data_IF_363840366468
#
_entry.id   IF_363840366468
#
_cell.length_a   1.000
_cell.length_b   1.000
_cell.length_c   1.000
_cell.angle_alpha   90.00
_cell.angle_beta   90.00
_cell.angle_gamma   90.00
#
_symmetry.space_group_name_H-M   'P 1'
#
loop_
_entity.id
_entity.type
_entity.pdbx_description
1 polymer ?
#
# COMPACT_ATOMS: atom_id res chain seq x y z
N UNK A 1 -3.35 -20.43 -61.28
CA UNK A 1 -3.07 -20.88 -59.82
C UNK A 1 -1.93 -19.46 -59.46
N UNK A 2 -2.47 -18.94 -58.52
CA UNK A 2 -1.42 -18.00 -57.54
C UNK A 2 -0.82 -18.61 -56.23
N UNK A 3 0.18 -18.18 -55.64
CA UNK A 3 0.70 -18.82 -54.27
C UNK A 3 0.21 -17.93 -53.31
N UNK A 4 0.17 -18.59 -52.67
CA UNK A 4 -0.06 -17.92 -51.03
C UNK A 4 0.57 -17.06 -50.55
N UNK A 5 -0.09 -15.91 -50.05
CA UNK A 5 0.33 -14.87 -48.86
C UNK A 5 -0.22 -15.64 -47.72
N UNK A 6 0.38 -16.18 -46.97
CA UNK A 6 0.43 -16.44 -45.43
C UNK A 6 0.82 -15.43 -44.99
N UNK A 7 -0.18 -14.30 -44.27
CA UNK A 7 0.08 -13.23 -42.72
C UNK A 7 0.18 -13.99 -41.39
N UNK A 8 1.47 -13.79 -40.91
CA UNK A 8 1.68 -14.19 -39.38
C UNK A 8 0.85 -13.17 -38.86
N UNK A 9 -0.41 -13.96 -38.61
CA UNK A 9 -1.56 -13.08 -37.38
C UNK A 9 -0.31 -12.90 -36.23
N UNK A 10 -0.04 -11.52 -35.96
CA UNK A 10 0.36 -11.02 -34.62
C UNK A 10 -0.49 -11.44 -33.25
N UNK A 11 0.49 -13.19 -32.95
CA UNK A 11 -0.27 -13.14 -31.07
C UNK A 11 0.08 -11.67 -30.79
N UNK A 12 -0.78 -10.65 -30.73
CA UNK A 12 -1.05 -9.83 -29.46
C UNK A 12 -0.64 -10.66 -27.93
N UNK A 13 -0.03 -10.77 -27.52
CA UNK A 13 1.02 -11.41 -26.17
C UNK A 13 -0.44 -11.17 -25.34
N UNK A 14 -0.98 -11.81 -24.76
CA UNK A 14 -2.22 -11.50 -23.54
C UNK A 14 -1.66 -11.08 -22.24
N UNK A 15 -0.42 -10.46 -22.60
CA UNK A 15 0.13 -10.09 -21.40
C UNK A 15 -0.29 -8.42 -21.28
N UNK A 16 -1.17 -8.19 -19.84
CA UNK A 16 -1.64 -7.09 -19.34
C UNK A 16 -0.55 -5.77 -19.54
N UNK A 17 -0.85 -4.85 -19.63
CA UNK A 17 -0.77 -3.69 -20.23
C UNK A 17 0.10 -3.09 -18.90
N UNK A 18 1.40 -2.54 -18.62
CA UNK A 18 1.69 -1.79 -17.48
C UNK A 18 0.97 -0.95 -17.40
N UNK A 19 1.35 -0.31 -16.11
CA UNK A 19 0.68 0.95 -15.35
C UNK A 19 1.53 1.93 -15.82
N UNK A 20 0.97 3.26 -16.70
CA UNK A 20 1.74 4.27 -17.13
C UNK A 20 2.42 5.17 -16.10
N UNK A 21 1.74 4.91 -14.72
CA UNK A 21 2.20 5.25 -13.36
C UNK A 21 2.25 3.93 -12.21
N UNK A 22 3.39 3.84 -11.43
CA UNK A 22 3.44 2.83 -10.55
C UNK A 22 4.41 3.59 -9.76
N UNK A 23 4.28 3.84 -8.41
CA UNK A 23 5.48 4.48 -7.77
C UNK A 23 5.98 2.94 -7.50
N UNK A 24 7.18 3.70 -7.04
CA UNK A 24 8.08 2.72 -6.60
C UNK A 24 7.95 2.17 -5.42
N UNK A 25 8.21 1.03 -4.31
CA UNK A 25 7.94 0.57 -3.11
C UNK A 25 9.29 1.03 -2.25
N UNK A 26 9.11 2.22 -1.24
CA UNK A 26 10.44 1.86 -0.20
C UNK A 26 10.63 1.05 0.88
N UNK A 27 12.18 1.31 1.04
CA UNK A 27 12.07 0.02 1.73
C UNK A 27 12.03 0.10 2.84
N UNK A 28 11.68 -1.20 3.63
CA UNK A 28 10.41 -0.95 4.58
C UNK A 28 8.88 -0.42 5.04
N UNK A 29 8.74 -0.24 3.42
CA UNK A 29 6.91 0.08 3.63
C UNK A 29 6.10 -1.66 3.44
N UNK A 30 4.77 -1.18 3.84
CA UNK A 30 3.58 -2.07 4.12
C UNK A 30 2.83 -2.11 2.87
N UNK A 31 2.77 -3.26 2.57
CA UNK A 31 1.68 -3.47 1.24
C UNK A 31 0.99 -3.00 1.17
N UNK A 32 0.00 -2.82 2.27
CA UNK A 32 -1.24 -1.62 1.93
C UNK A 32 -1.16 -0.02 2.18
N UNK A 33 0.07 0.16 2.60
CA UNK A 33 0.65 1.49 2.48
C UNK A 33 1.13 1.67 1.24
N UNK A 34 1.84 0.79 0.16
CA UNK A 34 2.25 1.42 -1.16
C UNK A 34 1.13 0.72 -1.79
N UNK A 35 0.15 0.30 -1.59
CA UNK A 35 -1.07 0.06 -3.01
C UNK A 35 -1.99 1.29 -2.55
N UNK A 36 -2.10 1.75 -1.09
CA UNK A 36 -3.16 3.10 -1.41
C UNK A 36 -2.08 4.26 -1.74
N UNK A 37 -0.77 4.21 -2.14
CA UNK A 37 -0.40 5.01 -2.52
C UNK A 37 -0.76 5.14 -4.15
N UNK A 38 -0.97 3.84 -4.79
CA UNK A 38 -1.09 3.36 -5.71
C UNK A 38 -2.50 3.95 -6.31
N UNK A 39 -3.12 3.20 -5.44
CA UNK A 39 -4.62 4.13 -6.24
C UNK A 39 -4.68 4.99 -5.83
N UNK A 40 -4.08 5.83 -4.83
CA UNK A 40 -3.86 7.31 -4.95
C UNK A 40 -3.86 7.89 -6.47
N UNK A 41 -2.86 7.75 -7.15
CA UNK A 41 -1.99 7.82 -8.28
C UNK A 41 -3.24 8.14 -9.66
N UNK A 42 -4.12 7.24 -9.15
CA UNK A 42 -5.27 7.14 -10.53
C UNK A 42 -7.05 7.27 -9.63
N UNK A 43 -6.68 7.99 -8.56
CA UNK A 43 -7.83 8.76 -7.81
C UNK A 43 -8.51 7.34 -7.13
N UNK A 44 -8.85 6.60 -6.60
CA UNK A 44 -9.22 5.78 -7.18
C UNK A 44 -9.34 5.03 -5.34
N UNK A 45 -10.23 4.09 -4.88
CA UNK A 45 -9.83 3.80 -3.47
C UNK A 45 -9.27 1.96 -4.44
N UNK A 46 -8.44 1.41 -3.20
CA UNK A 46 -7.93 0.18 -3.27
C UNK A 46 -8.33 -0.71 -3.53
N UNK A 47 -10.14 -0.81 -3.45
CA UNK A 47 -11.17 -1.83 -4.09
C UNK A 47 -11.43 -1.38 -5.01
N UNK A 48 -11.89 -0.58 -5.43
CA UNK A 48 -11.69 0.06 -6.94
C UNK A 48 -10.97 -0.39 -7.76
N UNK A 49 -8.78 -0.04 -7.54
CA UNK A 49 -8.27 -0.71 -8.04
C UNK A 49 -7.86 -1.32 -8.08
N UNK A 50 -7.97 -2.58 -7.22
CA UNK A 50 -7.91 -3.73 -7.07
C UNK A 50 -8.95 -4.69 -8.08
N UNK A 51 -10.40 -4.34 -8.32
CA UNK A 51 -11.27 -4.97 -8.88
C UNK A 51 -10.99 -4.22 -10.76
N UNK A 52 -10.61 -3.43 -11.15
CA UNK A 52 -10.22 -2.78 -12.17
C UNK A 52 -8.76 -3.43 -12.89
N UNK A 53 -7.93 -3.76 -11.74
CA UNK A 53 -6.55 -4.44 -12.17
C UNK A 53 -7.01 -6.18 -12.27
N UNK A 54 -7.97 -6.55 -11.86
CA UNK A 54 -8.29 -7.92 -11.84
C UNK A 54 -7.56 -8.91 -10.83
N UNK A 55 -7.37 -8.18 -9.95
CA UNK A 55 -6.21 -9.19 -8.81
C UNK A 55 -6.76 -10.15 -8.01
N UNK A 56 -7.82 -10.71 -8.46
CA UNK A 56 -8.45 -11.99 -8.00
C UNK A 56 -9.50 -11.18 -7.15
N UNK A 57 -10.15 -12.42 -6.26
CA UNK A 57 -10.98 -11.95 -5.03
C UNK A 57 -10.83 -11.03 -4.09
N UNK A 58 -11.17 -9.83 -3.58
CA UNK A 58 -11.11 -8.45 -2.62
C UNK A 58 -10.34 -9.69 -1.38
N UNK A 59 -9.32 -9.75 -0.49
CA UNK A 59 -9.01 -10.39 0.86
C UNK A 59 -9.95 -9.96 1.75
N UNK A 60 -10.36 -10.80 2.67
CA UNK A 60 -11.50 -10.03 4.30
C UNK A 60 -9.98 -9.12 4.99
N UNK A 61 -10.34 -7.77 5.00
CA UNK A 61 -9.79 -6.99 5.49
C UNK A 61 -10.41 -6.34 6.87
N UNK A 62 -9.69 -6.88 7.92
CA UNK A 62 -9.43 -6.73 9.03
C UNK A 62 -10.22 -5.36 9.77
N UNK A 63 -11.41 -5.10 9.96
CA UNK A 63 -12.17 -4.08 10.36
C UNK A 63 -12.13 -3.09 9.14
N UNK A 64 -11.71 -3.66 7.91
CA UNK A 64 -12.05 -2.27 6.57
C UNK A 64 -10.78 -1.98 6.78
N UNK A 65 -9.97 -2.34 7.84
CA UNK A 65 -8.57 -1.46 7.64
C UNK A 65 -7.36 -1.76 6.41
N UNK A 66 -6.86 -1.69 5.15
CA UNK A 66 -6.32 -1.95 4.09
C UNK A 66 -5.36 -1.49 4.68
N UNK A 67 -4.26 -0.19 5.62
CA UNK A 67 -3.55 -0.24 6.03
C UNK A 67 -2.56 -1.54 6.69
N UNK A 68 -3.72 -2.54 7.75
CA UNK A 68 -3.40 -3.89 8.11
C UNK A 68 -3.72 -4.99 6.74
N UNK A 69 -2.93 -4.79 5.49
CA UNK A 69 -3.60 -5.66 4.35
C UNK A 69 -3.71 -7.06 5.11
N UNK A 70 -3.90 -8.08 4.52
CA UNK A 70 -3.48 -9.60 4.83
C UNK A 70 -2.61 -9.84 3.90
N UNK A 71 -1.83 -10.87 3.40
CA UNK A 71 -0.86 -11.50 2.35
C UNK A 71 -2.25 -11.71 1.75
N UNK A 72 -1.30 -11.70 0.19
CA UNK A 72 -2.37 -11.94 -0.80
C UNK A 72 -1.52 -13.44 -1.41
N UNK A 73 -2.05 -14.13 -2.41
CA UNK A 73 -1.68 -15.22 -2.61
C UNK A 73 -0.13 -14.82 -4.02
N UNK A 74 0.69 -15.45 -4.55
CA UNK A 74 1.68 -15.39 -5.32
C UNK A 74 0.78 -15.00 -6.73
N UNK A 75 0.11 -15.56 -7.40
CA UNK A 75 -1.01 -15.24 -8.71
C UNK A 75 -1.05 -13.20 -8.27
N UNK A 76 -1.93 -12.56 -7.63
CA UNK A 76 -1.74 -11.89 -7.43
C UNK A 76 -0.26 -10.92 -7.22
N UNK A 77 0.63 -11.29 -6.48
CA UNK A 77 1.80 -10.88 -6.82
C UNK A 77 2.49 -10.80 -8.19
N UNK A 78 2.38 -11.73 -8.66
CA UNK A 78 2.81 -11.93 -10.32
C UNK A 78 1.97 -10.88 -11.08
N UNK A 79 0.36 -10.85 -10.61
CA UNK A 79 -0.25 -9.68 -11.89
C UNK A 79 0.13 -8.19 -11.54
N UNK A 80 0.30 -8.04 -9.78
CA UNK A 80 0.86 -6.73 -9.66
C UNK A 80 2.58 -6.52 -10.34
N UNK A 81 3.19 -7.50 -10.03
CA UNK A 81 4.39 -7.46 -10.71
C UNK A 81 4.47 -7.09 -12.25
N UNK A 82 3.42 -7.44 -12.84
CA UNK A 82 3.25 -7.66 -14.93
C UNK A 82 2.81 -5.67 -14.59
N UNK A 83 1.82 -5.56 -13.88
CA UNK A 83 1.41 -4.38 -14.11
C UNK A 83 2.13 -2.98 -13.53
N UNK A 84 3.13 -3.64 -12.98
CA UNK A 84 3.46 -2.30 -11.68
C UNK A 84 5.02 -2.35 -12.26
N UNK A 85 6.20 -3.32 -12.54
CA UNK A 85 7.28 -3.61 -12.91
C UNK A 85 8.46 -3.84 -11.77
N UNK A 86 7.11 -3.75 -10.40
CA UNK A 86 7.64 -4.19 -8.96
C UNK A 86 8.02 -5.86 -8.93
N UNK A 87 9.27 -6.37 -8.36
CA UNK A 87 9.54 -7.45 -8.83
C UNK A 87 8.14 -8.34 -7.36
N UNK A 88 8.21 -9.68 -7.76
CA UNK A 88 7.60 -10.59 -6.71
C UNK A 88 8.53 -10.71 -5.46
N UNK A 89 9.43 -10.40 -5.13
CA UNK A 89 10.21 -10.28 -4.15
C UNK A 89 10.24 -9.53 -3.07
N UNK A 90 10.29 -8.63 -3.51
CA UNK A 90 10.15 -6.44 -3.44
C UNK A 90 8.41 -6.63 -2.78
N UNK A 91 7.52 -7.23 -4.05
CA UNK A 91 6.01 -7.44 -3.68
C UNK A 91 5.92 -8.16 -2.29
N UNK A 92 6.70 -9.55 -1.99
CA UNK A 92 6.26 -10.23 -0.91
C UNK A 92 6.90 -9.61 0.59
N UNK A 93 8.33 -8.61 0.15
CA UNK A 93 8.74 -8.47 1.92
C UNK A 93 7.89 -7.19 2.16
N UNK A 94 7.06 -6.67 1.38
CA UNK A 94 6.19 -5.63 1.73
C UNK A 94 5.06 -6.04 2.66
N UNK A 95 4.61 -7.84 2.51
CA UNK A 95 3.73 -7.91 2.93
C UNK A 95 3.48 -7.93 4.65
N UNK A 96 2.16 -7.69 5.74
CA UNK A 96 2.18 -8.03 6.82
C UNK A 96 2.25 -9.23 7.53
N UNK A 97 3.00 -9.48 8.38
CA UNK A 97 3.20 -11.52 8.61
C UNK A 97 1.86 -11.18 9.42
N UNK A 98 1.17 -12.38 9.49
CA UNK A 98 0.11 -12.93 9.85
C UNK A 98 -0.49 -12.96 11.21
N UNK A 99 0.53 -12.90 12.24
CA UNK A 99 0.81 -13.21 13.57
C UNK A 99 0.54 -11.73 13.78
N UNK A 100 0.63 -10.51 12.60
CA UNK A 100 0.51 -9.30 13.37
C UNK A 100 -1.39 -8.93 12.50
N UNK A 101 -1.72 -10.35 12.01
CA UNK A 101 -3.28 -9.58 11.61
C UNK A 101 -4.34 -9.48 12.48
N UNK A 102 -4.75 -8.51 13.33
CA UNK A 102 -5.90 -9.17 14.55
C UNK A 102 -6.62 -7.59 14.24
N UNK A 103 -7.57 -7.28 14.85
CA UNK A 103 -8.76 -6.38 15.19
C UNK A 103 -7.97 -5.54 16.32
N UNK A 104 -7.43 -4.64 16.08
CA UNK A 104 -6.69 -3.30 16.57
C UNK A 104 -7.27 -2.28 16.81
N UNK A 105 -7.89 -1.42 17.88
CA UNK A 105 -8.54 -0.32 17.81
C UNK A 105 -7.27 0.82 17.33
N UNK A 106 -6.46 0.80 17.51
CA UNK A 106 -5.62 1.96 17.21
C UNK A 106 -4.32 1.42 16.04
N UNK A 107 -3.72 1.87 15.05
CA UNK A 107 -2.14 1.96 14.65
C UNK A 107 -1.34 2.98 15.50
N UNK A 108 -0.27 2.52 15.98
CA UNK A 108 0.97 3.30 16.45
C UNK A 108 1.77 3.82 14.96
N UNK A 109 1.78 5.10 14.98
CA UNK A 109 2.93 5.67 13.38
C UNK A 109 3.62 6.83 14.12
N UNK A 110 5.06 6.82 13.68
CA UNK A 110 5.75 8.45 13.75
C UNK A 110 5.09 9.35 12.49
N UNK A 111 4.50 10.24 13.18
CA UNK A 111 3.71 11.42 12.69
C UNK A 111 4.55 12.20 11.43
N UNK A 112 6.24 12.28 12.47
CA UNK A 112 7.58 13.18 11.49
C UNK A 112 8.02 11.93 10.29
N UNK A 113 8.00 11.10 11.02
CA UNK A 113 8.59 9.82 9.98
C UNK A 113 7.62 9.61 8.60
N UNK A 114 5.92 9.70 8.80
CA UNK A 114 5.16 9.93 8.31
C UNK A 114 4.91 10.76 6.84
N UNK A 115 5.04 12.35 7.45
CA UNK A 115 5.36 13.67 6.69
C UNK A 115 6.65 13.92 6.20
N UNK A 116 7.97 13.43 6.73
CA UNK A 116 9.29 13.57 6.30
C UNK A 116 9.64 12.27 5.56
N UNK A 117 9.31 11.87 4.61
CA UNK A 117 10.07 10.52 4.58
C UNK A 117 11.81 10.61 4.10
N UNK A 118 12.74 10.61 4.70
CA UNK A 118 14.02 10.70 4.30
C UNK A 118 14.62 10.39 3.21
N UNK A 119 13.91 9.19 2.81
CA UNK A 119 14.33 8.45 0.97
C UNK A 119 14.20 9.40 0.58
N UNK A 120 12.66 9.97 0.15
CA UNK A 120 12.04 11.42 -0.78
C UNK A 120 11.09 11.82 0.20
N UNK A 121 11.50 13.18 0.48
CA UNK A 121 10.61 14.20 1.60
C UNK A 121 9.21 14.41 0.57
N UNK A 122 8.91 14.41 -0.45
CA UNK A 122 7.91 14.61 -1.28
C UNK A 122 6.55 13.15 -1.45
N UNK A 123 7.49 12.42 -0.70
CA UNK A 123 6.64 10.89 -1.02
C UNK A 123 6.22 10.02 0.30
N UNK A 124 5.66 10.59 1.25
CA UNK A 124 5.36 9.91 2.31
C UNK A 124 4.65 8.35 2.13
N UNK A 125 4.98 7.52 2.93
CA UNK A 125 4.88 6.39 3.21
C UNK A 125 4.58 5.75 4.31
N UNK A 126 3.82 4.45 4.60
CA UNK A 126 3.25 3.90 5.65
C UNK A 126 4.31 2.95 5.73
N UNK A 127 5.39 2.61 7.18
CA UNK A 127 6.04 1.64 6.96
C UNK A 127 5.51 0.52 7.67
N UNK A 128 6.37 -0.63 7.40
CA UNK A 128 6.03 -1.98 7.36
C UNK A 128 5.97 -2.08 9.35
N UNK A 129 6.93 -1.35 9.59
CA UNK A 129 7.11 -1.91 11.26
C UNK A 129 6.21 -1.25 12.21
N UNK A 130 5.39 -0.38 12.09
CA UNK A 130 4.59 0.68 12.78
C UNK A 130 2.84 -0.41 12.61
N UNK A 131 2.96 -2.03 11.99
CA UNK A 131 2.08 -2.58 12.00
C UNK A 131 2.44 -3.81 13.29
N UNK A 132 3.63 -3.34 13.84
CA UNK A 132 4.62 -4.79 14.83
C UNK A 132 3.74 -4.42 15.59
N UNK A 133 2.54 -5.49 16.56
CA UNK A 133 2.62 -5.17 17.47
C UNK A 133 2.98 -4.84 18.55
N UNK A 134 4.43 -5.11 18.65
CA UNK A 134 5.37 -4.50 20.18
C UNK A 134 5.82 -2.86 19.46
N UNK A 135 6.01 -2.51 18.77
CA UNK A 135 6.14 -1.60 18.08
C UNK A 135 5.74 -0.29 18.74
N UNK A 136 6.66 0.46 19.37
CA UNK A 136 6.03 1.05 21.00
C UNK A 136 7.15 2.56 20.51
N UNK A 137 7.98 2.72 20.38
CA UNK A 137 9.10 3.72 19.82
C UNK A 137 9.57 3.97 18.85
N UNK A 138 10.24 5.23 17.98
CA UNK A 138 10.55 5.61 17.13
C UNK A 138 12.18 5.69 17.10
N UNK A 139 13.03 4.83 17.21
CA UNK A 139 14.67 5.58 16.96
C UNK A 139 14.64 7.13 16.53
N UNK A 140 14.13 7.41 15.51
CA UNK A 140 14.23 8.77 14.89
C UNK A 140 13.87 9.90 15.58
N UNK A 141 12.84 9.94 16.24
CA UNK A 141 11.78 10.67 16.95
C UNK A 141 11.28 10.02 18.05
N UNK A 142 12.18 9.89 19.14
CA UNK A 142 11.19 9.35 20.50
C UNK A 142 10.42 9.74 21.44
N UNK A 143 9.22 9.39 21.52
CA UNK A 143 8.05 10.09 22.35
C UNK A 143 7.34 10.34 21.38
N UNK A 144 7.43 10.36 20.27
CA UNK A 144 6.57 11.61 19.23
C UNK A 144 5.75 10.24 18.39
N UNK A 145 5.06 9.21 18.82
CA UNK A 145 4.42 8.64 18.62
C UNK A 145 2.57 8.89 18.28
N UNK A 146 2.34 8.80 17.42
CA UNK A 146 0.34 9.12 16.97
C UNK A 146 0.01 7.85 17.17
N UNK A 147 -1.55 8.11 16.77
CA UNK A 147 -2.54 6.69 16.52
C UNK A 147 -3.06 6.98 16.04
N UNK A 148 -3.91 5.97 15.11
CA UNK A 148 -4.86 6.35 13.87
C UNK A 148 -6.27 6.25 14.33
N UNK A 149 -6.59 6.22 16.13
CA UNK A 149 -7.70 6.34 16.97
C UNK A 149 -8.74 6.75 16.51
N UNK A 150 -8.64 8.32 15.72
CA UNK A 150 -9.47 8.78 15.16
C UNK A 150 -9.79 9.23 13.78
N UNK A 151 -9.43 7.91 12.81
CA UNK A 151 -9.22 7.63 11.79
C UNK A 151 -10.08 6.59 11.56
N UNK A 152 -11.69 6.78 10.67
CA UNK A 152 -12.44 5.72 10.16
C UNK A 152 -11.64 5.51 8.90
N UNK A 153 -10.37 4.18 9.12
CA UNK A 153 -9.34 3.83 7.63
C UNK A 153 -10.58 2.98 6.92
N UNK A 154 -12.00 2.58 7.27
CA UNK A 154 -12.77 2.30 6.18
C UNK A 154 -13.25 3.36 5.14
N UNK A 155 -13.47 4.38 5.83
CA UNK A 155 -13.70 5.52 5.01
C UNK A 155 -12.29 6.27 3.76
N UNK A 156 -11.43 5.67 4.42
CA UNK A 156 -9.91 6.45 3.62
C UNK A 156 -9.70 5.81 2.20
N UNK A 157 -10.33 5.70 1.36
CA UNK A 157 -10.13 4.90 0.56
C UNK A 157 -8.64 4.92 -0.33
N UNK A 158 -7.74 5.39 0.20
CA UNK A 158 -6.68 5.43 -0.38
C UNK A 158 -5.41 6.34 0.39
N UNK A 159 -4.07 6.08 0.14
CA UNK A 159 -3.32 6.82 0.77
C UNK A 159 -3.16 8.12 0.85
N UNK A 160 -3.58 9.08 -0.26
CA UNK A 160 -3.63 10.45 -0.82
C UNK A 160 -4.86 10.83 0.56
N UNK A 161 -6.10 10.37 0.39
CA UNK A 161 -6.97 10.41 1.50
C UNK A 161 -6.57 10.50 2.73
N UNK A 162 -5.73 9.38 3.38
CA UNK A 162 -5.15 8.99 4.54
C UNK A 162 -3.91 10.09 5.07
N UNK A 163 -3.72 10.53 4.05
CA UNK A 163 -2.61 11.85 4.45
C UNK A 163 -3.10 13.38 4.40
N UNK A 164 -4.29 13.54 4.14
CA UNK A 164 -4.97 15.22 4.16
C UNK A 164 -5.87 14.87 5.51
N UNK A 165 -5.92 13.24 6.15
CA UNK A 165 -6.76 13.50 7.50
C UNK A 165 -5.82 13.12 8.56
N UNK A 166 -4.39 12.76 8.46
CA UNK A 166 -2.93 13.27 9.33
C UNK A 166 -2.64 14.53 9.44
N UNK A 167 -3.06 15.40 8.44
CA UNK A 167 -2.63 17.02 8.28
C UNK A 167 -3.35 17.24 8.83
N UNK A 168 -4.53 17.35 8.75
CA UNK A 168 -5.73 18.24 9.14
C UNK A 168 -6.30 17.93 10.98
N UNK A 169 -5.13 16.71 11.46
CA UNK A 169 -5.20 16.38 12.94
C UNK A 169 -4.39 17.72 13.78
N UNK A 170 -5.00 18.00 15.12
CA UNK A 170 -4.03 18.86 15.17
C UNK A 170 -3.35 17.75 16.26
N UNK A 171 -1.61 18.32 15.88
CA UNK A 171 -0.93 17.78 16.64
C UNK A 171 -0.83 17.86 18.08
N UNK A 172 -1.92 17.03 18.95
CA UNK A 172 -1.29 16.89 20.55
C UNK A 172 -0.26 16.72 21.02
N UNK A 173 0.01 17.99 21.86
CA UNK A 173 1.66 17.36 22.24
C UNK A 173 1.65 16.10 23.42
N UNK A 174 2.45 15.12 23.23
CA UNK A 174 2.06 14.28 23.31
C UNK A 174 2.35 14.68 25.06
N UNK A 175 1.58 14.18 25.96
CA UNK A 175 1.74 14.81 27.28
C UNK A 175 2.79 13.47 28.00
N UNK A 176 3.87 13.17 28.24
CA UNK A 176 4.73 12.00 28.72
C UNK A 176 3.96 12.21 29.90
N UNK A 177 3.35 11.14 30.81
CA UNK A 177 3.79 10.65 32.02
C UNK A 177 4.96 9.99 31.88
#
# INVERSE_FOLDING_TARGET
>A
MSPTLNTPGAACSNRPRPWPIAPRPFDGEAFGGWLGRLAGKYSMTIEQLWTHADLGPMPTLTDGKWLLFPPVPLETLERLSQLTHVSVDRLRAMQTPIGWIYERRRLRYCYLCLILNRADVCSPFWKLEWLDPTFSTCEQHPGKLETTLHWDLSTLGNFNQLLRRAYAMPHRKVVSH
#
